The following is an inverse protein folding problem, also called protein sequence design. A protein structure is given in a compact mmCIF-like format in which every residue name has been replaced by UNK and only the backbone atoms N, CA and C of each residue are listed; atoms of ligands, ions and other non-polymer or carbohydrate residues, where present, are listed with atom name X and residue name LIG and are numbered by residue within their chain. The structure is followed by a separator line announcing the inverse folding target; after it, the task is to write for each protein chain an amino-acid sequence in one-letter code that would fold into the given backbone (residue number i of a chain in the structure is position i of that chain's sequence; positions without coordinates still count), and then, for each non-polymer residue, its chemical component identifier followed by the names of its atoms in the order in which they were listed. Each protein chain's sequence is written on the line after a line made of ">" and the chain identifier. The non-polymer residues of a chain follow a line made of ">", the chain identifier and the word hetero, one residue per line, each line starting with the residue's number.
data_IF_872732254515
#
_entry.id   IF_872732254515
#
_cell.length_a   1.000
_cell.length_b   1.000
_cell.length_c   1.000
_cell.angle_alpha   90.00
_cell.angle_beta   90.00
_cell.angle_gamma   90.00
#
_symmetry.space_group_name_H-M   'P 1'
#
loop_
_entity.id
_entity.type
_entity.pdbx_description
1 polymer ?
#
# COMPACT_ATOMS: atom_id res chain seq x y z
N UNK A 1 -3.41 1.10 22.02
CA UNK A 1 -3.35 1.68 21.11
C UNK A 1 -2.97 0.70 19.36
N UNK A 2 -3.32 0.28 18.90
CA UNK A 2 -2.83 -0.80 17.60
C UNK A 2 -1.45 0.33 16.93
N UNK A 3 -0.74 -0.15 17.24
CA UNK A 3 0.98 0.39 16.74
C UNK A 3 0.81 0.48 14.95
N UNK A 4 1.10 1.78 14.70
CA UNK A 4 0.70 2.05 13.13
C UNK A 4 2.31 1.60 12.32
N UNK A 5 3.50 0.98 13.03
CA UNK A 5 4.86 1.11 12.88
C UNK A 5 5.33 -0.16 13.46
N UNK A 6 6.12 -0.68 13.06
CA UNK A 6 6.90 -1.96 13.70
C UNK A 6 8.10 -1.36 14.67
N UNK A 7 8.78 -2.59 15.10
CA UNK A 7 9.89 -2.43 16.15
C UNK A 7 11.09 -1.79 14.81
N UNK A 8 11.43 -1.61 13.54
CA UNK A 8 12.25 -1.33 12.63
C UNK A 8 11.79 0.14 12.47
N UNK A 9 10.38 1.08 13.02
CA UNK A 9 10.10 2.09 12.17
C UNK A 9 9.10 1.76 10.79
N UNK A 10 8.81 0.73 10.23
CA UNK A 10 8.19 0.24 9.26
C UNK A 10 6.88 0.69 9.08
N UNK A 11 6.16 0.93 8.30
CA UNK A 11 4.77 0.65 8.46
C UNK A 11 4.16 -0.52 8.64
N UNK A 12 3.34 -0.96 9.27
CA UNK A 12 2.53 -1.95 9.59
C UNK A 12 1.63 -1.96 8.41
N UNK A 13 1.61 -2.98 7.78
CA UNK A 13 0.20 -3.14 6.64
C UNK A 13 -0.94 -3.93 7.45
N UNK A 14 -1.47 -2.78 8.42
CA UNK A 14 -2.62 -3.39 9.15
C UNK A 14 -3.79 -3.25 8.18
N UNK A 15 -4.50 -3.98 8.49
CA UNK A 15 -5.87 -3.46 7.43
C UNK A 15 -6.35 -2.03 7.19
N UNK A 16 -6.45 -1.15 8.50
CA UNK A 16 -6.63 0.07 8.71
C UNK A 16 -5.81 1.16 7.49
N UNK A 17 -4.76 0.94 7.88
CA UNK A 17 -3.63 1.39 7.00
C UNK A 17 -4.09 1.39 5.97
N UNK A 18 -4.20 0.04 5.83
CA UNK A 18 -4.30 0.30 4.11
C UNK A 18 -5.98 0.58 3.19
N UNK A 19 -6.11 1.03 3.89
CA UNK A 19 -7.97 1.56 4.00
C UNK A 19 -7.70 2.91 3.69
N UNK A 20 -6.98 3.39 4.79
CA UNK A 20 -6.86 4.59 5.14
C UNK A 20 -6.28 5.09 3.36
N UNK A 21 -5.07 4.56 3.19
CA UNK A 21 -4.51 5.03 2.02
C UNK A 21 -5.08 3.99 0.52
N UNK A 22 -6.34 3.84 0.68
CA UNK A 22 -6.75 2.88 -0.50
C UNK A 22 -7.07 3.99 -1.57
N UNK A 23 -7.66 4.99 -1.54
CA UNK A 23 -7.81 6.45 -3.10
C UNK A 23 -6.06 6.74 -3.34
N UNK A 24 -5.34 6.82 -2.19
CA UNK A 24 -4.09 7.24 -2.97
C UNK A 24 -3.09 6.25 -3.55
N UNK A 25 -3.43 4.64 -2.75
CA UNK A 25 -3.08 3.50 -3.65
C UNK A 25 -3.74 3.27 -5.23
N UNK A 26 -5.17 3.34 -5.31
CA UNK A 26 -5.97 3.15 -6.20
C UNK A 26 -5.72 3.92 -7.36
N UNK A 27 -4.96 5.49 -7.40
CA UNK A 27 -4.76 6.30 -8.11
C UNK A 27 -2.75 5.89 -8.89
N UNK A 28 -2.28 5.90 -7.86
CA UNK A 28 -0.36 5.86 -7.81
C UNK A 28 -0.25 4.49 -7.97
N UNK A 29 -0.94 3.57 -7.67
CA UNK A 29 -0.94 1.97 -7.97
C UNK A 29 -1.67 1.05 -9.05
N UNK A 30 -2.09 2.31 -10.08
CA UNK A 30 -3.31 1.71 -11.12
C UNK A 30 -2.97 0.92 -11.80
N UNK A 31 -2.03 0.74 -12.16
CA UNK A 31 -0.89 0.06 -13.15
C UNK A 31 -0.86 -0.99 -12.76
N UNK A 32 -0.35 -1.40 -11.71
CA UNK A 32 0.41 -2.62 -11.61
C UNK A 32 -0.69 -3.39 -11.05
N UNK A 33 -1.84 -2.76 -10.41
CA UNK A 33 -3.15 -3.63 -9.37
C UNK A 33 -4.06 -4.00 -10.90
N UNK A 34 -4.39 -2.92 -12.02
CA UNK A 34 -4.74 -3.57 -13.13
C UNK A 34 -4.18 -4.71 -13.81
N UNK A 35 -2.83 -5.26 -13.83
CA UNK A 35 -2.06 -5.91 -14.28
C UNK A 35 -2.63 -7.43 -13.45
N UNK A 36 -2.04 -7.30 -12.61
CA UNK A 36 -2.38 -8.45 -11.44
C UNK A 36 -4.30 -8.75 -11.63
N UNK A 37 -4.70 -7.95 -11.86
CA UNK A 37 -6.09 -8.64 -11.79
C UNK A 37 -6.41 -9.16 -13.19
N UNK A 38 -5.55 -8.63 -14.54
CA UNK A 38 -5.52 -8.84 -15.57
C UNK A 38 -5.13 -10.41 -15.49
N UNK A 39 -4.10 -11.09 -15.07
CA UNK A 39 -3.33 -11.77 -15.00
C UNK A 39 -4.50 -13.24 -13.90
N UNK A 40 -5.17 -12.34 -13.06
CA UNK A 40 -5.86 -13.40 -12.34
C UNK A 40 -7.40 -13.90 -12.76
N UNK A 41 -7.54 -13.40 -14.16
CA UNK A 41 -8.42 -13.03 -14.91
C UNK A 41 -8.25 -14.76 -16.07
N UNK A 42 -7.23 -14.20 -16.67
CA UNK A 42 -6.56 -15.08 -17.11
C UNK A 42 -6.21 -16.41 -16.92
N UNK A 43 -5.63 -16.54 -15.65
CA UNK A 43 -5.24 -17.60 -15.33
C UNK A 43 -5.44 -17.77 -13.80
N UNK A 44 -6.44 -19.30 -13.35
CA UNK A 44 -6.55 -18.86 -11.93
C UNK A 44 -5.12 -19.47 -11.03
N UNK A 45 -4.18 -19.78 -11.65
CA UNK A 45 -3.21 -20.19 -10.79
C UNK A 45 -2.25 -19.40 -10.00
N UNK A 46 -2.25 -19.56 -9.25
CA UNK A 46 -1.63 -18.52 -7.87
C UNK A 46 0.10 -17.99 -8.61
N UNK A 47 0.47 -19.42 -8.69
CA UNK A 47 1.83 -19.12 -8.86
C UNK A 47 2.21 -18.21 -10.35
N UNK A 48 1.72 -18.28 -11.75
CA UNK A 48 1.72 -17.72 -12.30
C UNK A 48 1.49 -15.83 -12.52
N UNK A 49 0.85 -15.71 -11.62
CA UNK A 49 0.46 -14.13 -10.96
C UNK A 49 1.27 -13.33 -10.04
N UNK A 50 2.58 -14.48 -8.79
CA UNK A 50 3.26 -14.24 -8.44
C UNK A 50 4.05 -12.76 -8.81
N UNK A 51 4.83 -12.38 -9.79
CA UNK A 51 5.91 -11.47 -9.79
C UNK A 51 4.94 -9.74 -10.10
N UNK A 52 3.94 -10.45 -10.47
CA UNK A 52 2.64 -9.24 -10.53
C UNK A 52 2.16 -8.75 -9.49
N UNK A 53 1.59 -9.81 -8.63
CA UNK A 53 1.69 -9.61 -6.80
C UNK A 53 2.77 -8.70 -6.20
N UNK A 54 3.79 -9.00 -6.43
CA UNK A 54 4.92 -8.33 -5.61
C UNK A 54 5.24 -7.35 -6.37
N UNK A 55 4.72 -6.82 -7.36
CA UNK A 55 4.81 -5.36 -7.78
C UNK A 55 3.81 -4.61 -7.46
N UNK A 56 2.45 -5.22 -7.65
CA UNK A 56 1.54 -4.65 -6.84
C UNK A 56 1.31 -4.17 -5.43
N UNK A 57 2.17 -5.16 -4.38
CA UNK A 57 2.43 -5.06 -3.03
C UNK A 57 3.66 -4.23 -2.87
N UNK A 58 4.61 -4.08 -3.66
CA UNK A 58 5.49 -3.14 -3.71
C UNK A 58 4.87 -1.80 -3.43
N UNK A 59 4.52 -1.23 -4.57
CA UNK A 59 3.81 -0.19 -5.23
C UNK A 59 3.06 0.28 -3.96
N UNK A 60 2.16 -0.79 -3.28
CA UNK A 60 1.58 -0.13 -2.28
C UNK A 60 1.76 0.21 -0.65
N UNK A 61 2.90 -0.47 -0.92
CA UNK A 61 3.66 -0.27 0.52
C UNK A 61 4.91 0.99 0.60
N UNK A 62 4.64 1.07 -0.67
CA UNK A 62 6.02 2.11 -0.73
C UNK A 62 5.15 3.55 -0.35
N UNK A 63 3.99 3.61 -0.99
CA UNK A 63 3.02 4.68 -0.73
C UNK A 63 2.81 4.94 0.77
N UNK A 64 2.70 3.61 1.52
CA UNK A 64 2.37 3.77 2.84
C UNK A 64 3.52 3.90 4.00
N UNK A 65 4.75 3.90 3.38
CA UNK A 65 5.80 4.44 3.78
C UNK A 65 5.92 5.75 3.77
N UNK A 66 5.64 6.29 2.69
CA UNK A 66 5.75 7.57 2.22
C UNK A 66 4.94 8.85 2.83
N UNK A 67 3.66 7.98 3.31
CA UNK A 67 2.44 8.65 3.83
C UNK A 67 2.79 8.86 5.06
N UNK A 68 3.26 7.60 5.84
CA UNK A 68 3.42 7.96 7.29
C UNK A 68 4.55 8.98 8.07
N UNK A 69 5.63 9.00 6.51
CA UNK A 69 6.47 10.43 6.95
C UNK A 69 5.98 11.54 6.43
N UNK A 70 4.79 11.72 6.05
CA UNK A 70 4.28 12.97 5.40
C UNK A 70 3.16 13.49 6.55
N UNK A 71 2.71 12.00 7.25
CA UNK A 71 1.55 12.36 7.91
C UNK A 71 2.21 13.38 9.01
N UNK A 72 2.92 12.78 9.52
CA UNK A 72 3.42 14.04 10.62
C UNK A 72 4.08 15.19 10.35
N UNK A 73 4.06 15.49 9.22
CA UNK A 73 4.64 17.07 8.78
C UNK A 73 3.17 17.67 8.29
N UNK A 74 2.22 16.76 7.99
CA UNK A 74 0.83 17.63 7.68
C UNK A 74 0.02 17.84 9.32
N UNK A 75 -0.05 17.19 9.87
CA UNK A 75 -0.80 17.35 11.23
C UNK A 75 0.16 18.42 11.98
N UNK A 76 1.34 18.53 12.15
CA UNK A 76 1.74 19.46 12.25
C UNK A 76 1.61 21.12 12.28
N UNK A 77 0.95 21.05 10.47
CA UNK A 77 0.80 22.14 10.14
C UNK A 77 -0.70 22.01 10.20
N UNK A 78 -1.71 21.54 10.67
CA UNK A 78 -3.15 21.56 11.09
C UNK A 78 -3.17 21.48 12.40
N UNK A 79 -1.81 21.92 13.24
CA UNK A 79 -2.64 21.56 14.71
C UNK A 79 -1.77 23.11 15.46
N UNK A 80 -1.44 23.59 14.51
CA UNK A 80 -0.51 25.16 14.75
C UNK A 80 -1.64 26.17 13.97
#
# INVERSE_FOLDING_TARGET
>A
MADVVDAAGEPIPTSSVLMAAAKHIEINCMSENVEFLKCKKKDPNPEKCLDKGRQATRCALGLTEYSLILVPLHWSKQVK
#
